data_IF_897157021753
#
_entry.id   IF_897157021753
#
_cell.length_a   1.000
_cell.length_b   1.000
_cell.length_c   1.000
_cell.angle_alpha   90.00
_cell.angle_beta   90.00
_cell.angle_gamma   90.00
#
_symmetry.space_group_name_H-M   'P 1'
#
loop_
_entity.id
_entity.type
_entity.pdbx_description
1 polymer ?
#
# COMPACT_ATOMS: atom_id res chain seq x y z
N UNK A 1 2.36 2.89 19.35
CA UNK A 1 2.90 4.44 18.18
C UNK A 1 4.38 4.12 17.51
N UNK A 2 4.30 4.33 16.61
CA UNK A 2 5.70 4.51 15.56
C UNK A 2 6.03 5.30 16.27
N UNK A 3 7.07 4.90 16.91
CA UNK A 3 7.68 5.23 18.68
C UNK A 3 7.96 6.70 18.59
N UNK A 4 8.11 7.77 17.46
CA UNK A 4 8.39 8.96 17.53
C UNK A 4 7.36 9.76 16.87
N UNK A 5 6.09 9.26 16.48
CA UNK A 5 5.25 10.25 15.17
C UNK A 5 5.98 11.30 14.48
N UNK A 6 6.79 10.42 13.64
CA UNK A 6 7.59 10.71 12.66
C UNK A 6 7.62 10.76 11.00
N UNK A 7 6.44 9.88 11.04
CA UNK A 7 5.60 9.69 9.79
C UNK A 7 4.32 9.66 9.39
N UNK A 8 4.13 10.98 8.74
CA UNK A 8 3.03 11.69 8.25
C UNK A 8 2.11 11.21 6.95
N UNK A 9 2.85 10.23 6.27
CA UNK A 9 2.16 9.91 5.02
C UNK A 9 3.19 8.70 4.53
N UNK A 10 2.50 7.76 3.69
CA UNK A 10 3.32 6.29 3.26
C UNK A 10 3.00 6.27 2.00
N UNK A 11 3.94 6.20 0.92
CA UNK A 11 3.85 5.77 -0.15
C UNK A 11 3.79 3.61 -0.11
N UNK A 12 2.82 3.60 -0.26
CA UNK A 12 2.60 2.43 -0.53
C UNK A 12 2.72 1.23 -1.46
N UNK A 13 4.14 1.24 -1.78
CA UNK A 13 4.65 0.78 -3.20
C UNK A 13 5.19 -0.74 -2.66
N UNK A 14 5.78 -1.48 -3.92
CA UNK A 14 6.27 -2.88 -3.65
C UNK A 14 7.22 -2.71 -4.89
N UNK A 15 8.51 -3.16 -4.58
CA UNK A 15 9.78 -3.38 -5.70
C UNK A 15 10.40 -5.43 -5.54
N UNK A 16 10.87 -5.27 -6.34
CA UNK A 16 11.73 -6.96 -6.39
C UNK A 16 13.01 -7.19 -5.43
N UNK A 17 13.35 -6.02 -5.28
CA UNK A 17 14.58 -6.16 -4.11
C UNK A 17 14.88 -4.76 -3.64
N UNK A 18 16.34 -5.06 -3.53
CA UNK A 18 16.85 -3.68 -2.80
C UNK A 18 18.00 -2.73 -3.62
N UNK A 19 18.71 -1.88 -3.17
CA UNK A 19 19.36 -1.18 -4.01
C UNK A 19 20.79 -2.22 -4.14
N UNK A 20 21.57 -2.39 -4.89
CA UNK A 20 21.46 -1.82 -6.18
C UNK A 20 20.58 -1.90 -7.46
N UNK A 21 19.92 -2.91 -7.53
CA UNK A 21 19.17 -3.56 -8.87
C UNK A 21 18.02 -4.06 -8.08
N UNK A 22 16.63 -3.18 -8.38
CA UNK A 22 15.07 -3.53 -8.24
C UNK A 22 14.28 -2.85 -9.31
N UNK A 23 13.41 -3.94 -9.81
CA UNK A 23 11.97 -3.87 -11.03
C UNK A 23 10.79 -2.87 -10.42
N UNK A 24 9.69 -2.27 -10.78
CA UNK A 24 8.73 -1.78 -9.81
C UNK A 24 7.85 -2.78 -10.02
N UNK A 25 7.10 -3.32 -8.85
CA UNK A 25 5.89 -4.54 -9.15
C UNK A 25 4.55 -3.94 -8.57
N UNK A 26 3.72 -5.28 -9.07
CA UNK A 26 2.37 -4.93 -8.51
C UNK A 26 2.64 -4.73 -6.73
N UNK A 27 1.67 -4.13 -6.24
CA UNK A 27 1.33 -3.94 -4.37
C UNK A 27 1.87 -5.49 -4.29
N UNK A 28 1.22 -6.11 -4.13
CA UNK A 28 0.81 -7.69 -3.70
C UNK A 28 2.47 -8.99 -4.37
N UNK A 29 3.57 -8.35 -5.01
CA UNK A 29 4.12 -9.10 -5.54
C UNK A 29 5.51 -8.93 -5.54
N UNK A 30 6.03 -8.13 -5.12
CA UNK A 30 7.26 -7.62 -4.55
C UNK A 30 7.95 -8.12 -3.48
N UNK A 31 8.63 -7.63 -3.16
CA UNK A 31 10.06 -8.18 -1.75
C UNK A 31 9.45 -7.78 -0.58
N UNK A 32 8.57 -6.78 -0.25
CA UNK A 32 8.34 -6.29 1.24
C UNK A 32 6.91 -7.39 1.17
N UNK A 33 6.73 -7.83 2.24
CA UNK A 33 5.69 -8.58 2.71
C UNK A 33 4.97 -7.38 3.30
N UNK A 34 3.90 -6.63 2.25
CA UNK A 34 3.00 -5.68 2.48
C UNK A 34 1.97 -5.85 3.55
N UNK A 35 1.30 -6.95 3.87
CA UNK A 35 0.75 -7.53 5.17
C UNK A 35 1.33 -7.12 6.18
N UNK A 36 2.39 -7.87 6.37
CA UNK A 36 3.06 -7.81 8.09
C UNK A 36 3.81 -6.25 7.85
N UNK A 37 3.90 -5.25 6.75
CA UNK A 37 4.21 -3.75 6.80
C UNK A 37 2.79 -3.14 7.64
N UNK A 38 1.76 -3.51 6.63
CA UNK A 38 0.01 -2.57 7.45
C UNK A 38 0.16 -2.90 8.66
N UNK A 39 0.48 -4.08 9.00
CA UNK A 39 -0.11 -5.01 10.51
C UNK A 39 1.59 -3.60 11.67
N UNK A 40 2.09 -3.74 11.26
CA UNK A 40 3.45 -2.84 11.62
C UNK A 40 2.64 -1.60 12.05
N UNK A 41 2.47 -0.60 10.66
CA UNK A 41 2.21 0.33 11.11
C UNK A 41 1.04 0.47 11.91
N UNK A 42 -0.05 -0.37 12.19
CA UNK A 42 -1.60 -0.39 12.77
C UNK A 42 -0.92 -0.59 14.73
N UNK A 43 -0.37 -1.86 14.45
CA UNK A 43 0.06 -1.95 15.67
C UNK A 43 1.29 -0.75 16.39
N UNK A 44 1.51 0.43 15.87
CA UNK A 44 2.14 1.17 15.91
C UNK A 44 1.18 2.59 15.92
N UNK A 45 0.02 1.98 15.85
CA UNK A 45 -1.52 3.64 15.69
C UNK A 45 -0.88 4.65 15.14
N UNK A 46 -0.25 4.20 13.58
CA UNK A 46 0.07 5.11 12.95
C UNK A 46 -1.81 5.52 12.49
N UNK A 47 -1.37 7.07 12.69
CA UNK A 47 -2.65 7.53 12.22
C UNK A 47 -2.94 8.43 11.03
N UNK A 48 -1.89 8.43 10.50
CA UNK A 48 -1.65 9.27 8.63
C UNK A 48 -2.51 8.11 7.90
N UNK A 49 -2.03 8.75 6.69
CA UNK A 49 -2.59 8.11 5.44
C UNK A 49 -1.81 7.22 4.63
N UNK A 50 -2.37 6.26 3.66
CA UNK A 50 -1.48 5.51 2.97
C UNK A 50 -2.28 5.96 1.34
N UNK A 51 -0.87 6.04 0.41
CA UNK A 51 -1.38 6.46 -1.10
C UNK A 51 -0.49 5.37 -2.11
N UNK A 52 -1.23 5.12 -3.19
CA UNK A 52 -0.38 4.41 -3.98
C UNK A 52 1.05 5.62 -4.85
N UNK A 53 1.79 4.78 -5.36
CA UNK A 53 2.65 5.44 -5.68
C UNK A 53 3.12 5.15 -7.23
N UNK A 54 4.31 4.45 -8.07
CA UNK A 54 4.30 3.59 -8.68
C UNK A 54 3.63 2.66 -8.98
N UNK A 55 3.00 2.45 -10.46
CA UNK A 55 2.22 0.82 -10.53
C UNK A 55 2.77 0.55 -11.91
N UNK A 56 2.92 -0.62 -12.25
CA UNK A 56 3.13 -1.23 -13.65
C UNK A 56 2.02 -1.04 -14.63
N UNK A 57 2.57 -0.47 -15.85
CA UNK A 57 1.51 -0.31 -16.92
C UNK A 57 0.86 -1.81 -17.13
N UNK A 58 -0.71 -1.75 -17.33
CA UNK A 58 -1.56 -2.95 -17.55
C UNK A 58 -2.34 -2.64 -19.04
N UNK A 59 -2.69 -3.57 -19.54
CA UNK A 59 -3.36 -3.93 -20.94
C UNK A 59 -4.77 -3.12 -20.88
N UNK A 60 -4.78 -2.24 -21.69
CA UNK A 60 -6.16 -1.51 -22.05
C UNK A 60 -6.04 0.00 -20.77
N UNK A 61 -5.05 0.08 -19.85
CA UNK A 61 -4.94 1.18 -19.10
C UNK A 61 -4.76 2.59 -19.59
N UNK A 62 -4.96 3.56 -18.94
CA UNK A 62 -4.84 4.79 -19.20
C UNK A 62 -3.14 5.03 -19.32
N UNK A 63 -2.63 6.40 -19.58
CA UNK A 63 -1.16 6.65 -19.75
C UNK A 63 -0.87 6.93 -18.54
N UNK A 64 -1.97 7.65 -17.41
CA UNK A 64 -2.08 8.03 -15.62
C UNK A 64 -1.95 6.38 -14.72
N UNK A 65 -2.23 5.05 -15.78
CA UNK A 65 -2.39 3.87 -15.34
C UNK A 65 -2.89 3.94 -14.03
N UNK A 66 -4.64 4.24 -14.05
CA UNK A 66 -5.53 4.64 -13.31
C UNK A 66 -6.22 3.06 -13.12
N UNK A 67 -5.91 1.95 -14.07
CA UNK A 67 -6.91 0.58 -13.59
C UNK A 67 -5.43 0.06 -12.64
N UNK A 68 -4.29 0.19 -12.94
CA UNK A 68 -3.04 -0.13 -11.83
C UNK A 68 -3.01 0.65 -10.61
N UNK A 69 -3.46 1.51 -10.66
CA UNK A 69 -4.31 2.14 -9.43
C UNK A 69 -4.85 2.40 -8.69
N UNK A 70 -6.13 1.83 -8.99
CA UNK A 70 -7.52 1.38 -8.68
C UNK A 70 -6.87 0.43 -7.90
N UNK A 71 -6.10 -0.65 -8.68
CA UNK A 71 -6.00 -2.47 -8.05
C UNK A 71 -4.92 -2.12 -6.72
N UNK A 72 -4.05 -1.22 -6.98
CA UNK A 72 -3.19 -1.00 -5.60
C UNK A 72 -3.84 -0.11 -5.19
N UNK A 73 -4.87 0.70 -4.75
CA UNK A 73 -6.02 1.91 -3.41
C UNK A 73 -6.82 0.49 -3.18
N UNK A 74 -7.57 -0.46 -4.00
CA UNK A 74 -8.26 -1.51 -3.51
C UNK A 74 -7.25 -2.69 -2.57
N UNK A 75 -5.95 -3.14 -2.95
CA UNK A 75 -5.18 -3.71 -1.51
C UNK A 75 -4.68 -3.39 -0.75
N UNK A 76 -4.26 -1.67 -0.87
CA UNK A 76 -4.07 -0.71 0.61
C UNK A 76 -5.81 -0.77 1.75
N UNK A 77 -6.45 -0.34 1.00
CA UNK A 77 -8.03 -0.79 1.57
C UNK A 77 -8.77 -1.68 2.45
N UNK A 78 -8.29 -3.25 1.35
CA UNK A 78 -8.44 -4.39 2.08
C UNK A 78 -7.36 -5.00 3.44
N UNK A 79 -6.04 -4.39 2.73
CA UNK A 79 -5.62 -4.47 4.34
C UNK A 79 -5.78 -3.23 5.40
N UNK A 80 -5.57 -2.27 4.93
CA UNK A 80 -6.75 -1.49 6.85
C UNK A 80 -7.70 -2.59 7.24
N UNK A 81 -8.38 -2.69 6.35
CA UNK A 81 -9.58 -3.55 7.04
C UNK A 81 -9.32 -4.47 7.72
N UNK A 82 -8.30 -5.21 6.97
CA UNK A 82 -7.76 -6.97 7.57
C UNK A 82 -7.08 -6.35 9.11
N UNK A 83 -6.47 -5.48 9.03
CA UNK A 83 -5.70 -5.37 10.44
C UNK A 83 -6.64 -4.79 11.35
N UNK A 84 -7.48 -3.75 10.95
CA UNK A 84 -8.22 -3.13 12.08
C UNK A 84 -9.38 -3.89 12.09
N UNK A 85 -9.78 -5.07 11.95
CA UNK A 85 -11.02 -5.84 11.63
C UNK A 85 -12.41 -4.90 11.88
N UNK A 86 -12.36 -4.02 10.46
CA UNK A 86 -13.18 -3.02 10.73
C UNK A 86 -13.11 -2.54 8.97
N UNK A 87 -14.37 -2.77 8.34
CA UNK A 87 -14.86 -2.58 7.38
C UNK A 87 -14.42 -0.94 6.97
N UNK A 88 -13.88 -0.51 5.53
CA UNK A 88 -14.32 0.74 5.19
C UNK A 88 -15.27 1.49 4.58
N UNK A 89 -16.20 0.14 4.34
CA UNK A 89 -17.91 1.04 4.00
C UNK A 89 -18.66 1.10 4.97
N UNK A 90 -18.97 1.88 5.34
CA UNK A 90 -19.97 1.91 6.39
C UNK A 90 -20.92 2.18 5.55
N UNK A 91 -22.34 0.80 5.52
CA UNK A 91 -22.97 1.37 4.58
C UNK A 91 -24.68 2.08 5.28
N UNK A 92 -24.24 3.29 5.81
CA UNK A 92 -25.78 4.05 6.48
C UNK A 92 -26.32 4.51 5.23
#
# INVERSE_FOLDING_TARGET
>A
MSQRKRVLYVHFRNVSGTVPKFHETFVNKGYVDMYKAMRIYYENDFDGFFMDDHVPHTVGDTEWGHRAKAYANGYIQSLIETVTDTPLFDPK
#
